data_IF_298629926678
#
_entry.id   IF_298629926678
#
_cell.length_a   1.000
_cell.length_b   1.000
_cell.length_c   1.000
_cell.angle_alpha   90.00
_cell.angle_beta   90.00
_cell.angle_gamma   90.00
#
_symmetry.space_group_name_H-M   'P 1'
#
loop_
_entity.id
_entity.type
_entity.pdbx_description
1 polymer ?
#
# COMPACT_ATOMS: atom_id res chain seq x y z
N UNK A 1 56.66 -17.02 -52.28
CA UNK A 1 55.40 -15.05 -52.93
C UNK A 1 54.68 -14.53 -52.22
N UNK A 2 54.92 -13.33 -52.23
CA UNK A 2 54.06 -12.32 -51.81
C UNK A 2 53.59 -12.28 -50.67
N UNK A 3 54.05 -11.18 -49.54
CA UNK A 3 53.90 -10.71 -48.58
C UNK A 3 52.80 -9.82 -48.69
N UNK A 4 51.21 -9.73 -48.01
CA UNK A 4 50.54 -8.45 -48.15
C UNK A 4 50.22 -8.47 -46.76
N UNK A 5 51.37 -7.13 -46.02
CA UNK A 5 50.90 -7.03 -44.77
C UNK A 5 49.27 -6.10 -44.32
N UNK A 6 48.58 -5.49 -43.80
CA UNK A 6 47.08 -5.26 -43.38
C UNK A 6 47.59 -4.54 -42.39
N UNK A 7 47.97 -3.38 -42.21
CA UNK A 7 47.96 -2.72 -40.66
C UNK A 7 46.50 -2.17 -40.69
N UNK A 8 45.79 -2.72 -39.51
CA UNK A 8 44.76 -1.79 -39.24
C UNK A 8 44.51 -1.44 -38.18
N UNK A 9 44.90 -0.31 -37.57
CA UNK A 9 45.00 0.64 -36.13
C UNK A 9 43.16 0.63 -36.21
N UNK A 10 42.81 -0.15 -34.95
CA UNK A 10 41.26 0.14 -34.75
C UNK A 10 41.35 1.35 -33.41
N UNK A 11 41.25 2.07 -33.73
CA UNK A 11 40.79 3.25 -32.37
C UNK A 11 39.80 2.57 -31.20
N UNK A 12 40.41 2.49 -30.07
CA UNK A 12 39.62 1.70 -29.28
C UNK A 12 38.89 3.12 -28.56
N UNK A 13 37.66 3.26 -28.67
CA UNK A 13 36.60 4.36 -28.33
C UNK A 13 36.71 3.77 -26.81
N UNK A 14 36.74 4.47 -25.59
CA UNK A 14 36.55 4.18 -24.10
C UNK A 14 35.25 4.84 -24.24
N UNK A 15 34.29 3.90 -24.00
CA UNK A 15 32.84 4.31 -23.11
C UNK A 15 33.30 4.26 -21.93
N UNK A 16 33.26 5.10 -21.46
CA UNK A 16 33.02 5.74 -19.49
C UNK A 16 31.67 5.59 -19.50
N UNK A 17 31.58 4.67 -18.72
CA UNK A 17 29.80 4.80 -18.16
C UNK A 17 29.84 5.40 -16.72
N UNK A 18 28.85 6.65 -17.30
CA UNK A 18 29.41 7.42 -15.82
C UNK A 18 28.82 6.86 -14.73
N UNK A 19 29.21 6.98 -13.10
CA UNK A 19 29.71 7.01 -12.14
C UNK A 19 28.06 7.41 -11.84
N UNK A 20 27.42 6.26 -10.85
CA UNK A 20 26.10 6.60 -10.29
C UNK A 20 26.46 7.79 -9.31
N UNK A 21 25.55 8.71 -9.28
CA UNK A 21 25.33 10.38 -9.12
C UNK A 21 25.18 10.00 -7.64
N UNK A 22 26.10 10.50 -6.45
CA UNK A 22 26.33 10.58 -5.50
C UNK A 22 25.44 11.81 -4.58
N UNK A 23 24.10 11.18 -4.15
CA UNK A 23 23.12 11.83 -3.53
C UNK A 23 24.00 12.57 -2.56
N UNK A 24 23.74 13.62 -2.60
CA UNK A 24 24.40 14.71 -1.77
C UNK A 24 23.24 14.83 -0.21
N UNK A 25 23.79 13.74 0.25
CA UNK A 25 23.88 13.52 1.96
C UNK A 25 24.05 14.63 2.84
N UNK A 26 22.30 15.33 2.37
CA UNK A 26 22.54 17.02 3.59
C UNK A 26 22.76 16.25 4.85
N UNK A 27 23.87 16.43 6.20
CA UNK A 27 23.76 16.50 6.96
C UNK A 27 22.65 17.19 8.17
N UNK A 28 21.68 16.50 8.22
CA UNK A 28 20.72 17.14 8.79
C UNK A 28 20.91 16.22 10.42
N UNK A 29 21.25 17.36 11.56
CA UNK A 29 21.58 17.13 12.56
C UNK A 29 20.62 15.82 12.79
N UNK A 30 21.09 14.39 13.21
CA UNK A 30 20.40 13.12 13.76
C UNK A 30 19.48 13.56 14.84
N UNK A 31 18.83 14.01 14.55
CA UNK A 31 17.00 13.71 15.43
C UNK A 31 17.72 12.37 15.93
N UNK A 32 17.91 12.17 17.38
CA UNK A 32 18.10 10.78 17.97
C UNK A 32 16.87 9.72 17.25
N UNK A 33 17.22 8.52 16.21
CA UNK A 33 16.29 7.84 16.17
C UNK A 33 15.05 7.22 17.38
N UNK A 34 13.75 7.71 17.24
CA UNK A 34 13.07 7.20 18.73
C UNK A 34 12.89 5.56 19.03
N UNK A 35 13.65 5.01 18.56
CA UNK A 35 14.29 3.76 18.79
C UNK A 35 14.92 3.75 20.07
N UNK A 36 16.35 4.48 19.82
CA UNK A 36 17.26 4.82 20.76
C UNK A 36 17.25 5.76 21.55
N UNK A 37 15.93 6.69 21.43
CA UNK A 37 15.06 7.63 21.96
C UNK A 37 14.33 6.80 23.05
N UNK A 38 14.00 5.49 22.96
CA UNK A 38 12.87 4.66 23.67
C UNK A 38 13.34 4.96 25.33
N UNK A 39 12.69 5.27 26.07
CA UNK A 39 12.88 5.21 27.62
C UNK A 39 11.87 4.26 28.32
N UNK A 40 12.56 3.03 28.82
CA UNK A 40 11.38 2.09 29.44
C UNK A 40 11.24 2.64 30.60
N UNK A 41 12.03 3.37 31.69
CA UNK A 41 11.71 3.35 32.51
C UNK A 41 10.52 5.27 32.40
N UNK A 42 10.78 5.74 31.97
CA UNK A 42 9.77 6.60 31.52
C UNK A 42 8.13 5.73 31.42
N UNK A 43 8.20 4.60 30.71
CA UNK A 43 7.04 3.45 30.14
C UNK A 43 6.54 3.30 31.55
N UNK A 44 7.36 2.74 32.65
CA UNK A 44 6.73 2.45 33.98
C UNK A 44 6.11 3.11 34.35
N UNK A 45 6.52 4.21 34.90
CA UNK A 45 6.10 5.52 35.23
C UNK A 45 4.64 5.84 35.00
N UNK A 46 4.67 6.23 33.34
CA UNK A 46 3.52 6.09 32.79
C UNK A 46 2.36 4.73 32.87
N UNK A 47 2.71 3.59 32.81
CA UNK A 47 1.95 2.65 33.01
C UNK A 47 1.14 2.59 34.81
N UNK A 48 2.12 2.88 35.59
CA UNK A 48 1.22 2.98 37.10
C UNK A 48 0.86 4.35 37.51
N UNK A 49 0.71 5.07 36.57
CA UNK A 49 0.13 6.73 36.79
C UNK A 49 -1.41 6.12 35.95
N UNK A 50 -1.60 5.02 35.19
CA UNK A 50 -2.70 4.99 34.16
C UNK A 50 -2.59 5.74 33.06
N UNK A 51 -1.33 6.22 32.55
CA UNK A 51 -1.28 6.78 31.42
C UNK A 51 -0.62 6.20 30.11
N UNK A 52 -1.95 5.75 30.10
CA UNK A 52 -2.17 4.84 28.53
C UNK A 52 -1.82 5.30 27.25
N UNK A 53 -2.26 6.48 27.20
CA UNK A 53 -2.13 7.81 26.25
C UNK A 53 -0.89 7.54 25.75
N UNK A 54 -0.05 8.41 26.88
CA UNK A 54 1.69 8.36 26.58
C UNK A 54 2.69 7.21 26.02
N UNK A 55 1.76 6.15 27.62
CA UNK A 55 2.68 4.55 26.53
C UNK A 55 2.12 4.63 25.48
N UNK A 56 0.76 4.41 24.56
CA UNK A 56 0.74 4.21 23.63
C UNK A 56 1.22 5.14 21.92
N UNK A 57 1.44 6.66 22.29
CA UNK A 57 1.97 6.98 21.81
C UNK A 57 4.11 6.68 21.14
N UNK A 58 4.38 6.62 22.28
CA UNK A 58 5.88 6.26 22.58
C UNK A 58 5.94 4.82 21.92
N UNK A 59 5.13 3.86 22.14
CA UNK A 59 5.28 2.91 21.33
C UNK A 59 4.65 3.05 19.72
N UNK A 60 4.11 4.07 19.07
CA UNK A 60 3.42 4.44 18.04
C UNK A 60 4.96 5.31 17.39
N UNK A 61 5.43 5.65 18.17
CA UNK A 61 6.39 6.67 17.40
C UNK A 61 7.52 6.00 16.94
N UNK A 62 7.86 4.73 17.81
CA UNK A 62 9.29 3.50 17.45
C UNK A 62 8.43 2.95 16.03
N UNK A 63 7.30 2.14 16.36
CA UNK A 63 6.72 1.80 15.11
C UNK A 63 6.54 2.48 13.74
N UNK A 64 6.20 3.99 14.10
CA UNK A 64 5.75 4.89 13.16
C UNK A 64 7.68 4.72 12.23
N UNK A 65 8.67 5.17 12.79
CA UNK A 65 10.04 4.83 12.55
C UNK A 65 10.42 3.85 12.06
N UNK A 66 9.99 2.81 11.84
CA UNK A 66 10.35 1.06 11.75
C UNK A 66 9.46 1.41 10.15
N UNK A 67 7.78 1.70 9.83
CA UNK A 67 7.29 1.67 8.61
C UNK A 67 8.52 2.93 7.68
N UNK A 68 9.16 3.73 8.01
CA UNK A 68 9.36 4.92 7.37
C UNK A 68 10.81 4.44 7.21
N UNK A 69 11.95 3.57 8.07
CA UNK A 69 13.07 3.21 7.59
C UNK A 69 13.24 1.66 7.37
N UNK A 70 14.15 1.74 6.17
CA UNK A 70 15.18 0.57 5.88
C UNK A 70 16.15 -0.17 6.37
N UNK A 71 15.72 -1.03 7.41
CA UNK A 71 17.24 -1.47 7.87
C UNK A 71 17.92 -2.58 6.87
N UNK A 72 19.06 -2.45 6.44
CA UNK A 72 19.83 -3.49 5.08
C UNK A 72 20.60 -3.81 6.01
N UNK A 73 21.01 -3.59 7.48
CA UNK A 73 21.75 -4.22 8.58
C UNK A 73 21.72 -3.67 9.61
N UNK A 74 21.67 -4.98 10.76
CA UNK A 74 21.51 -4.56 12.18
C UNK A 74 23.12 -4.33 12.81
N UNK A 75 23.31 -2.90 13.22
CA UNK A 75 24.70 -2.94 14.37
C UNK A 75 24.07 -3.31 15.72
N UNK A 76 24.91 -3.92 16.53
CA UNK A 76 24.71 -4.75 17.83
C UNK A 76 24.00 -3.87 18.35
N UNK A 77 24.48 -1.98 18.49
CA UNK A 77 23.42 -1.52 19.64
C UNK A 77 22.33 -1.34 19.01
N UNK A 78 22.15 -0.80 17.38
CA UNK A 78 20.46 -1.41 17.13
C UNK A 78 19.62 -2.44 17.10
N UNK A 79 20.22 -3.81 17.29
CA UNK A 79 19.61 -4.87 17.65
C UNK A 79 19.29 -4.56 19.36
N UNK A 80 20.54 -4.56 19.80
CA UNK A 80 20.12 -4.53 21.72
C UNK A 80 18.66 -3.47 21.89
N UNK A 81 18.74 -2.23 21.21
CA UNK A 81 17.78 -1.51 20.92
C UNK A 81 16.28 -1.85 20.74
N UNK A 82 16.13 -2.89 19.39
CA UNK A 82 15.25 -3.34 19.38
C UNK A 82 14.55 -4.64 19.83
N UNK A 83 15.62 -4.99 20.83
CA UNK A 83 15.22 -6.22 21.63
C UNK A 83 14.77 -5.25 22.72
N UNK A 84 15.01 -4.34 23.16
CA UNK A 84 14.93 -3.96 25.05
C UNK A 84 13.60 -3.23 24.37
N UNK A 85 13.35 -2.87 23.35
CA UNK A 85 11.83 -2.00 22.81
C UNK A 85 10.70 -3.01 22.54
N UNK A 86 11.48 -4.38 21.59
CA UNK A 86 10.08 -5.63 21.45
C UNK A 86 9.87 -5.77 23.02
N UNK A 87 10.52 -6.50 23.79
CA UNK A 87 9.84 -7.36 25.60
C UNK A 87 9.10 -6.09 25.94
N UNK A 88 9.58 -4.83 25.55
CA UNK A 88 8.72 -4.15 26.87
C UNK A 88 7.34 -3.30 26.03
N UNK A 89 7.70 -3.43 24.70
CA UNK A 89 5.97 -3.42 23.88
C UNK A 89 5.30 -4.46 24.00
N UNK A 90 5.95 -6.15 24.01
CA UNK A 90 4.63 -7.27 24.04
C UNK A 90 4.77 -7.29 25.72
N UNK A 91 5.04 -7.41 26.60
CA UNK A 91 4.98 -7.17 27.91
C UNK A 91 3.92 -6.35 28.19
N UNK A 92 3.59 -4.94 28.01
CA UNK A 92 2.23 -4.27 28.15
C UNK A 92 1.15 -4.86 27.31
N UNK A 93 1.64 -4.81 25.80
CA UNK A 93 0.38 -5.42 24.91
C UNK A 93 -0.28 -6.83 25.63
N UNK A 94 0.27 -7.60 26.32
CA UNK A 94 -0.16 -8.62 27.09
C UNK A 94 -0.98 -7.70 28.40
N UNK A 95 -0.59 -7.05 29.32
CA UNK A 95 -1.32 -6.79 30.32
C UNK A 95 -2.85 -6.28 29.99
N UNK A 96 -3.76 -6.99 31.09
CA UNK A 96 -4.69 -6.81 30.47
C UNK A 96 -5.62 -5.02 30.69
N UNK A 97 -5.25 -4.91 32.01
CA UNK A 97 -4.84 -3.19 32.42
C UNK A 97 -4.94 -2.43 31.25
N UNK A 98 -3.49 -2.63 30.30
CA UNK A 98 -3.57 -1.80 29.39
C UNK A 98 -4.19 -1.85 28.51
N UNK A 99 -5.33 -0.70 28.12
CA UNK A 99 -5.98 -0.94 27.02
C UNK A 99 -5.81 0.27 26.16
N UNK A 100 -5.58 -0.28 24.83
CA UNK A 100 -5.04 0.57 24.11
C UNK A 100 -6.26 1.76 23.43
N UNK A 101 -6.02 3.34 23.92
CA UNK A 101 -6.64 4.54 23.92
C UNK A 101 -7.48 4.19 22.64
N UNK A 102 -8.32 4.65 22.39
CA UNK A 102 -9.48 4.57 20.87
C UNK A 102 -8.76 5.12 19.73
N UNK A 103 -8.32 6.72 19.99
CA UNK A 103 -7.64 7.34 19.24
C UNK A 103 -6.76 6.75 18.50
N UNK A 104 -5.75 5.83 19.01
CA UNK A 104 -4.76 4.88 18.62
C UNK A 104 -4.82 3.27 18.41
N UNK A 105 -6.20 3.04 18.63
CA UNK A 105 -6.69 1.25 17.94
C UNK A 105 -6.31 1.22 16.60
N UNK A 106 -6.82 2.08 15.86
CA UNK A 106 -6.73 2.01 14.06
C UNK A 106 -5.15 1.79 13.93
N UNK A 107 -4.12 2.95 14.06
CA UNK A 107 -2.90 3.33 14.31
C UNK A 107 -2.03 1.64 14.43
N UNK A 108 -2.75 1.25 15.57
CA UNK A 108 -2.00 -0.30 15.84
C UNK A 108 -2.16 -1.28 14.77
N UNK A 109 -3.38 -1.20 14.36
CA UNK A 109 -3.69 -2.43 13.44
C UNK A 109 -2.85 -1.87 11.78
N UNK A 110 -3.05 -0.55 11.78
CA UNK A 110 -2.36 -0.18 10.64
C UNK A 110 -0.75 -0.66 10.57
N UNK A 111 0.04 -0.63 11.53
CA UNK A 111 0.75 -1.22 12.11
C UNK A 111 1.37 -2.90 11.97
N UNK A 112 0.18 -3.47 11.59
CA UNK A 112 0.20 -4.70 11.69
C UNK A 112 1.49 -5.40 11.33
N UNK A 113 1.60 -4.96 9.96
CA UNK A 113 3.15 -6.13 9.19
C UNK A 113 4.35 -5.32 9.66
N UNK A 114 4.18 -4.26 10.14
CA UNK A 114 5.55 -3.61 10.88
C UNK A 114 5.61 -4.55 11.92
N UNK A 115 4.87 -4.33 13.18
CA UNK A 115 4.86 -5.26 14.11
C UNK A 115 5.37 -6.43 13.85
N UNK A 116 4.56 -7.19 12.94
CA UNK A 116 5.21 -8.69 12.67
C UNK A 116 7.04 -8.62 11.80
N UNK A 117 6.95 -7.67 11.58
CA UNK A 117 8.79 -7.64 11.01
C UNK A 117 9.46 -7.11 11.82
N UNK A 118 9.03 -5.97 12.97
CA UNK A 118 10.30 -5.57 14.07
C UNK A 118 10.38 -6.68 15.27
N UNK A 119 9.07 -7.81 15.20
CA UNK A 119 9.19 -8.83 16.34
C UNK A 119 9.99 -9.65 15.32
N UNK A 120 9.78 -10.05 14.43
CA UNK A 120 11.07 -10.91 13.43
C UNK A 120 12.08 -10.66 13.78
N UNK A 121 12.55 -9.76 13.69
CA UNK A 121 14.28 -9.01 14.06
C UNK A 121 14.91 -9.08 15.49
N UNK A 122 13.67 -9.15 16.23
CA UNK A 122 14.47 -9.17 17.61
C UNK A 122 14.64 -10.96 17.92
N UNK A 123 15.20 -11.00 19.46
CA UNK A 123 15.21 -12.35 19.63
C UNK A 123 14.14 -13.05 20.43
N UNK A 124 12.68 -12.38 19.61
CA UNK A 124 11.18 -12.93 20.09
C UNK A 124 11.04 -13.91 19.02
N UNK A 125 11.54 -13.41 18.27
CA UNK A 125 11.25 -13.94 16.74
C UNK A 125 9.63 -14.34 16.47
N UNK A 126 8.67 -14.24 17.04
CA UNK A 126 7.63 -14.58 16.63
C UNK A 126 6.48 -13.74 17.72
N UNK A 127 5.57 -13.16 17.41
CA UNK A 127 4.36 -12.43 18.53
C UNK A 127 2.96 -14.01 18.94
N UNK A 128 3.31 -15.11 18.47
CA UNK A 128 2.62 -16.48 19.03
C UNK A 128 2.09 -16.03 19.72
N UNK A 129 3.13 -16.59 21.09
CA UNK A 129 2.88 -16.57 22.22
C UNK A 129 1.94 -15.62 23.06
N UNK A 130 2.34 -14.20 22.74
CA UNK A 130 1.53 -13.06 23.05
C UNK A 130 0.05 -13.02 22.61
N UNK A 131 -0.50 -13.95 21.12
CA UNK A 131 -1.18 -13.87 20.50
C UNK A 131 -2.72 -14.93 21.35
N UNK A 132 -1.54 -15.89 21.79
CA UNK A 132 -2.03 -16.74 22.12
C UNK A 132 -2.73 -16.61 24.20
N UNK A 133 -2.19 -14.93 24.13
CA UNK A 133 -2.79 -14.74 25.68
C UNK A 133 -3.73 -13.75 25.38
N UNK A 134 -3.95 -12.99 24.20
CA UNK A 134 -4.40 -12.07 23.97
C UNK A 134 -5.97 -12.54 23.27
N UNK A 135 -5.57 -13.73 22.79
CA UNK A 135 -7.29 -14.58 22.27
C UNK A 135 -8.26 -15.06 23.42
N UNK A 136 -7.20 -14.89 24.85
CA UNK A 136 -8.13 -15.12 26.47
C UNK A 136 -8.84 -14.23 26.75
N UNK A 137 -8.40 -12.72 26.44
CA UNK A 137 -8.88 -11.02 26.96
C UNK A 137 -9.72 -10.88 26.09
N UNK A 138 -11.05 -11.15 26.38
CA UNK A 138 -12.10 -10.41 25.17
C UNK A 138 -11.87 -8.86 25.27
N UNK A 139 -11.77 -7.76 26.29
CA UNK A 139 -11.28 -6.89 26.67
C UNK A 139 -10.34 -5.95 25.44
N UNK A 140 -9.18 -7.09 24.89
CA UNK A 140 -7.90 -6.52 24.26
C UNK A 140 -8.22 -6.74 22.98
N UNK A 141 -9.04 -6.76 22.12
CA UNK A 141 -9.67 -6.95 20.84
C UNK A 141 -8.52 -6.19 19.71
N UNK A 142 -8.20 -5.43 20.15
CA UNK A 142 -7.02 -3.99 19.01
C UNK A 142 -6.11 -4.66 19.30
N UNK A 143 -5.10 -5.03 20.00
CA UNK A 143 -3.96 -5.48 20.66
C UNK A 143 -4.23 -7.10 19.96
N UNK A 144 -5.11 -7.72 20.22
CA UNK A 144 -5.16 -8.76 19.12
C UNK A 144 -4.85 -8.79 17.46
N UNK A 145 -5.91 -7.63 16.90
CA UNK A 145 -5.69 -7.59 15.94
C UNK A 145 -4.05 -6.86 15.51
N UNK A 146 -3.63 -6.01 16.27
CA UNK A 146 -2.55 -5.54 16.16
C UNK A 146 -1.43 -6.28 15.82
N UNK A 147 -1.09 -7.37 17.11
CA UNK A 147 -0.29 -8.30 16.68
C UNK A 147 -0.26 -9.53 15.69
N UNK A 148 -1.12 -10.18 15.32
CA UNK A 148 -1.64 -11.28 14.46
C UNK A 148 -1.82 -10.41 13.12
N UNK A 149 -0.71 -10.92 12.71
CA UNK A 149 0.15 -10.67 10.88
C UNK A 149 -0.03 -11.76 10.11
N UNK A 150 0.62 -12.13 9.04
CA UNK A 150 1.04 -13.02 7.73
C UNK A 150 1.90 -13.97 8.93
N UNK A 151 3.12 -12.99 10.04
CA UNK A 151 4.63 -13.91 10.30
C UNK A 151 3.80 -14.75 11.42
N UNK A 152 2.58 -14.91 11.99
CA UNK A 152 2.41 -16.04 12.58
C UNK A 152 2.26 -17.06 12.44
N UNK A 153 2.10 -18.31 12.85
CA UNK A 153 1.92 -19.82 13.06
C UNK A 153 0.73 -20.19 13.61
N UNK A 154 0.41 -19.31 14.92
CA UNK A 154 -1.18 -19.44 15.27
C UNK A 154 -2.17 -19.31 14.70
N UNK A 155 -3.09 -20.12 14.17
CA UNK A 155 -3.91 -20.37 13.50
C UNK A 155 -5.38 -19.88 14.35
N UNK A 156 -5.76 -18.61 13.72
CA UNK A 156 -7.27 -17.95 14.70
C UNK A 156 -8.67 -18.51 13.49
N UNK A 157 -9.06 -18.51 14.14
CA UNK A 157 -10.62 -18.54 13.20
C UNK A 157 -11.00 -16.65 13.05
N UNK A 158 -10.46 -16.35 11.69
CA UNK A 158 -10.95 -15.35 11.45
C UNK A 158 -12.19 -14.56 11.22
N UNK A 159 -13.03 -15.81 11.29
CA UNK A 159 -15.07 -15.45 11.82
C UNK A 159 -14.73 -14.60 12.75
N UNK A 160 -14.27 -15.51 13.88
CA UNK A 160 -14.24 -15.02 15.37
C UNK A 160 -14.23 -13.38 15.58
N UNK A 161 -13.60 -12.81 14.48
CA UNK A 161 -12.46 -11.40 14.47
C UNK A 161 -13.65 -10.75 13.65
N UNK A 162 -14.03 -10.96 12.95
CA UNK A 162 -15.78 -10.75 12.42
C UNK A 162 -16.67 -10.37 13.31
N UNK A 163 -16.88 -11.21 14.00
CA UNK A 163 -18.35 -10.92 15.28
C UNK A 163 -18.03 -9.93 16.48
N UNK A 164 -17.00 -10.19 16.47
CA UNK A 164 -16.38 -8.65 17.32
C UNK A 164 -16.61 -7.42 16.95
N UNK A 165 -15.82 -7.32 16.24
CA UNK A 165 -16.07 -5.53 15.22
C UNK A 165 -15.84 -6.06 14.04
N UNK A 166 -16.48 -5.94 12.89
CA UNK A 166 -16.32 -6.13 11.13
C UNK A 166 -15.47 -4.38 11.05
N UNK A 167 -15.89 -3.85 11.42
CA UNK A 167 -15.04 -2.52 11.08
C UNK A 167 -13.43 -2.86 11.17
N UNK A 168 -13.21 -2.97 12.69
CA UNK A 168 -11.71 -3.07 13.17
C UNK A 168 -11.39 -4.44 12.26
N UNK A 169 -11.67 -5.66 11.96
CA UNK A 169 -11.86 -6.91 11.74
C UNK A 169 -11.48 -6.39 10.12
N UNK A 170 -11.77 -5.53 9.30
CA UNK A 170 -11.81 -5.08 7.90
C UNK A 170 -10.72 -4.47 7.64
N UNK A 171 -10.48 -3.64 8.71
CA UNK A 171 -8.90 -2.74 8.73
C UNK A 171 -8.08 -3.82 8.82
N UNK A 172 -7.98 -4.39 9.70
CA UNK A 172 -6.89 -5.61 10.08
C UNK A 172 -6.98 -6.76 8.56
N UNK A 173 -8.00 -6.74 8.18
CA UNK A 173 -7.81 -7.89 6.61
C UNK A 173 -6.92 -7.25 5.35
N UNK A 174 -7.35 -5.72 5.56
CA UNK A 174 -6.21 -5.33 4.63
C UNK A 174 -4.91 -5.14 5.02
N UNK A 175 -4.84 -4.82 6.21
CA UNK A 175 -3.50 -4.19 6.52
C UNK A 175 -2.58 -5.53 6.63
N UNK A 176 -3.22 -6.68 6.90
CA UNK A 176 -2.48 -7.99 7.38
C UNK A 176 -1.97 -9.03 5.52
N UNK A 177 -2.66 -7.68 4.89
CA UNK A 177 -1.93 -7.98 3.32
C UNK A 177 -0.78 -7.16 2.81
N UNK A 178 -0.44 -6.26 3.53
CA UNK A 178 0.84 -5.38 3.27
C UNK A 178 2.07 -6.03 3.52
N UNK A 179 1.85 -7.45 4.05
CA UNK A 179 3.19 -8.25 4.50
C UNK A 179 3.64 -8.54 3.44
N UNK A 180 3.00 -8.61 1.95
CA UNK A 180 3.52 -8.90 0.47
C UNK A 180 4.27 -8.04 0.27
N UNK A 181 5.22 -6.95 1.00
CA UNK A 181 6.73 -6.66 0.79
C UNK A 181 7.71 -7.01 1.56
N UNK A 182 7.27 -7.46 2.15
CA UNK A 182 8.30 -8.59 3.05
C UNK A 182 8.46 -9.71 4.02
N UNK A 183 6.99 -10.62 3.39
CA UNK A 183 6.37 -11.98 3.46
C UNK A 183 7.19 -12.77 2.61
N UNK A 184 7.17 -12.44 1.36
CA UNK A 184 6.68 -13.36 0.25
C UNK A 184 8.40 -14.31 0.33
N UNK A 185 9.38 -14.13 1.05
CA UNK A 185 10.78 -14.75 0.98
C UNK A 185 10.40 -15.92 1.89
N UNK A 186 9.48 -16.36 3.21
CA UNK A 186 9.30 -16.96 3.91
C UNK A 186 7.84 -17.67 3.52
N UNK A 187 8.27 -18.74 2.92
CA UNK A 187 7.52 -19.69 2.53
C UNK A 187 5.82 -20.00 3.67
N UNK A 188 6.64 -20.09 4.88
CA UNK A 188 5.38 -19.94 5.63
C UNK A 188 4.02 -18.95 5.92
N UNK A 189 4.85 -17.80 6.04
CA UNK A 189 4.58 -16.34 5.52
C UNK A 189 3.80 -16.38 4.43
N UNK A 190 4.26 -16.65 3.28
CA UNK A 190 3.51 -16.59 1.79
C UNK A 190 2.43 -17.77 2.03
N UNK A 191 2.45 -18.93 2.38
CA UNK A 191 1.30 -19.87 2.54
C UNK A 191 0.47 -19.24 3.82
N UNK A 192 0.62 -18.41 4.73
CA UNK A 192 -0.46 -17.75 5.56
C UNK A 192 -1.28 -16.61 4.51
N UNK A 193 -0.49 -16.07 3.97
CA UNK A 193 -1.12 -14.90 3.08
C UNK A 193 -2.30 -15.37 1.87
N UNK A 194 -1.32 -16.66 1.22
CA UNK A 194 -2.62 -17.44 0.19
C UNK A 194 -3.25 -17.65 0.92
N UNK A 195 -2.94 -18.23 1.99
CA UNK A 195 -5.11 -18.52 3.10
C UNK A 195 -5.80 -17.01 3.23
N UNK A 196 -4.94 -16.34 3.20
CA UNK A 196 -6.27 -15.35 4.24
C UNK A 196 -6.65 -14.48 2.76
N UNK A 197 -6.02 -14.58 1.67
CA UNK A 197 -6.42 -14.18 0.19
C UNK A 197 -7.92 -14.82 -0.13
N UNK A 198 -8.15 -16.39 0.61
CA UNK A 198 -8.75 -17.06 0.05
C UNK A 198 -10.13 -17.05 0.92
N UNK A 199 -9.92 -16.13 2.43
CA UNK A 199 -10.40 -16.18 3.11
C UNK A 199 -11.86 -15.25 2.87
N UNK A 200 -13.13 -15.53 3.24
CA UNK A 200 -14.21 -14.45 3.13
C UNK A 200 -15.04 -14.52 3.67
N UNK A 201 -15.67 -12.89 4.09
CA UNK A 201 -17.25 -12.93 5.04
C UNK A 201 -17.60 -12.08 4.95
N UNK A 202 -18.50 -11.97 4.63
CA UNK A 202 -20.22 -10.59 4.35
C UNK A 202 -20.05 -9.89 5.08
N UNK A 203 -19.28 -9.82 6.50
CA UNK A 203 -19.22 -8.47 7.64
C UNK A 203 -18.20 -7.89 7.19
N UNK A 204 -17.19 -8.07 5.83
CA UNK A 204 -16.07 -6.84 5.55
C UNK A 204 -16.91 -6.00 4.90
N UNK A 205 -16.70 -4.19 5.85
CA UNK A 205 -17.35 -2.90 5.72
C UNK A 205 -16.56 -2.21 5.83
N UNK A 206 -16.61 -1.16 4.52
CA UNK A 206 -16.35 0.20 4.71
C UNK A 206 -14.68 0.16 3.81
N UNK A 207 -13.94 0.93 3.97
CA UNK A 207 -12.86 1.33 2.97
C UNK A 207 -12.01 2.26 3.82
N UNK A 208 -10.50 1.67 3.93
CA UNK A 208 -9.53 2.41 4.40
C UNK A 208 -7.99 2.70 3.64
N UNK A 209 -6.97 3.44 4.20
CA UNK A 209 -5.93 4.02 3.11
C UNK A 209 -5.47 2.36 3.48
N UNK A 210 -5.64 1.50 3.35
CA UNK A 210 -4.82 0.00 2.79
C UNK A 210 -5.65 -0.85 1.86
N UNK A 211 -7.27 -0.54 1.87
CA UNK A 211 -7.34 -1.52 0.87
C UNK A 211 -7.21 -1.42 -0.53
N UNK A 212 -6.62 -0.21 -1.44
CA UNK A 212 -6.06 -0.16 -2.98
C UNK A 212 -4.40 -0.72 -2.46
N UNK A 213 -3.84 -0.54 -1.30
CA UNK A 213 -2.73 -1.63 -1.12
C UNK A 213 -2.78 -3.06 -1.65
N UNK A 214 -3.97 -3.46 -0.80
CA UNK A 214 -4.48 -4.75 -0.60
C UNK A 214 -4.90 -5.21 -2.10
N UNK A 215 -5.85 -4.07 -2.75
CA UNK A 215 -6.18 -4.41 -4.02
C UNK A 215 -4.66 -4.91 -4.95
N UNK A 216 -3.31 -4.27 -5.03
CA UNK A 216 -2.68 -4.49 -5.93
C UNK A 216 -1.64 -5.72 -5.33
N UNK A 217 -1.17 -5.78 -3.94
CA UNK A 217 -0.60 -6.47 -3.38
C UNK A 217 -0.39 -7.77 -3.11
N UNK A 218 -2.21 -8.23 -3.20
CA UNK A 218 -2.92 -9.28 -3.69
C UNK A 218 -1.82 -10.03 -5.03
N UNK A 219 -1.88 -9.52 -6.06
CA UNK A 219 -1.22 -9.93 -7.21
C UNK A 219 0.18 -10.75 -6.76
N UNK A 220 0.76 -9.82 -6.14
CA UNK A 220 2.15 -10.08 -5.39
C UNK A 220 2.12 -11.59 -4.70
N UNK A 221 0.89 -12.07 -4.10
CA UNK A 221 1.38 -12.77 -3.20
C UNK A 221 0.65 -14.33 -4.07
N UNK A 222 -0.50 -14.46 -4.54
CA UNK A 222 -0.71 -15.16 -5.47
C UNK A 222 -1.84 -14.77 -6.82
N UNK A 223 -1.43 -14.81 -8.07
CA UNK A 223 -1.69 -13.65 -9.23
C UNK A 223 -3.01 -15.52 -9.91
N UNK A 224 -3.02 -16.47 -8.82
CA UNK A 224 -4.50 -17.05 -9.98
C UNK A 224 -5.59 -17.11 -8.81
N UNK A 225 -5.21 -16.42 -7.36
CA UNK A 225 -6.01 -16.29 -6.63
C UNK A 225 -6.68 -14.62 -6.39
N UNK A 226 -5.64 -13.66 -6.99
CA UNK A 226 -5.65 -12.32 -6.46
C UNK A 226 -7.28 -11.27 -6.94
N UNK A 227 -7.75 -12.04 -7.53
CA UNK A 227 -9.43 -11.25 -8.25
C UNK A 227 -10.22 -11.97 -6.74
N UNK A 228 -10.17 -12.85 -6.13
CA UNK A 228 -10.99 -12.70 -4.50
C UNK A 228 -10.74 -11.34 -3.68
N UNK A 229 -9.52 -10.52 -3.69
CA UNK A 229 -9.46 -9.20 -3.10
C UNK A 229 -9.97 -8.27 -3.90
N UNK A 230 -9.78 -8.41 -4.98
CA UNK A 230 -10.36 -7.42 -5.96
C UNK A 230 -11.30 -7.24 -6.19
N UNK A 231 -12.28 -8.43 -6.40
CA UNK A 231 -13.52 -8.61 -6.38
C UNK A 231 -14.58 -8.23 -5.10
N UNK A 232 -13.62 -8.31 -4.02
CA UNK A 232 -14.23 -8.06 -2.56
C UNK A 232 -14.01 -6.21 -2.22
N UNK A 233 -13.03 -6.10 -2.77
CA UNK A 233 -12.72 -4.37 -2.82
C UNK A 233 -13.12 -3.98 -3.92
N UNK A 234 -13.69 -4.30 -5.04
CA UNK A 234 -14.74 -3.59 -6.37
C UNK A 234 -16.53 -3.58 -5.95
N UNK A 235 -16.39 -4.45 -4.33
CA UNK A 235 -17.90 -4.33 -4.39
C UNK A 235 -18.13 -3.47 -3.00
N UNK A 236 -17.22 -3.30 -2.50
CA UNK A 236 -16.99 -2.53 -1.04
C UNK A 236 -17.42 -1.05 -1.42
N UNK A 237 -16.19 -0.58 -2.69
CA UNK A 237 -16.41 0.25 -3.61
C UNK A 237 -17.76 0.48 -4.33
N UNK A 238 -18.21 -0.01 -5.11
CA UNK A 238 -19.74 -0.25 -5.36
C UNK A 238 -20.71 0.01 -4.90
N UNK A 239 -20.75 -0.55 -3.47
CA UNK A 239 -21.76 -0.20 -2.66
C UNK A 239 -21.72 1.36 -2.01
N UNK A 240 -20.57 2.23 -2.04
CA UNK A 240 -20.65 3.46 -1.57
C UNK A 240 -21.64 4.38 -2.55
N UNK A 241 -22.30 5.54 -2.35
CA UNK A 241 -22.95 6.49 -2.89
C UNK A 241 -22.50 7.29 -3.91
N UNK A 242 -21.10 7.26 -3.66
CA UNK A 242 -20.14 7.77 -5.26
C UNK A 242 -20.38 6.99 -6.09
N UNK A 243 -20.32 5.65 -6.11
CA UNK A 243 -19.56 4.98 -6.87
C UNK A 243 -21.04 4.71 -7.64
N UNK A 244 -22.42 4.82 -6.90
CA UNK A 244 -23.64 4.16 -7.07
C UNK A 244 -24.20 5.78 -8.24
N UNK A 245 -23.76 6.90 -8.23
CA UNK A 245 -24.01 7.78 -9.04
C UNK A 245 -23.87 7.59 -10.79
N UNK A 246 -25.15 7.57 -11.35
CA UNK A 246 -25.15 7.26 -12.54
C UNK A 246 -24.88 7.68 -13.73
N UNK A 247 -24.36 7.85 -14.39
CA UNK A 247 -23.70 8.97 -15.39
C UNK A 247 -24.59 8.69 -16.76
N UNK A 248 -25.42 10.09 -17.05
CA UNK A 248 -25.75 9.61 -18.18
C UNK A 248 -24.95 10.72 -19.53
N UNK A 249 -24.61 10.06 -20.19
CA UNK A 249 -23.52 10.40 -21.57
C UNK A 249 -24.51 10.29 -22.58
N UNK A 250 -23.83 12.23 -23.04
CA UNK A 250 -24.18 12.31 -24.33
C UNK A 250 -22.55 12.66 -24.70
N UNK A 251 -21.92 11.54 -24.99
CA UNK A 251 -20.14 11.78 -25.37
C UNK A 251 -19.50 13.12 -26.18
N UNK A 252 -18.55 13.25 -26.06
CA UNK A 252 -17.96 14.32 -27.07
C UNK A 252 -17.59 13.16 -27.96
N UNK A 253 -17.69 13.11 -29.45
CA UNK A 253 -17.37 11.97 -30.34
C UNK A 253 -15.47 12.46 -30.07
N UNK A 254 -14.78 11.34 -30.40
CA UNK A 254 -13.44 11.18 -30.71
C UNK A 254 -12.70 11.97 -29.05
N UNK A 255 -13.34 12.46 -28.15
CA UNK A 255 -12.25 12.79 -26.92
C UNK A 255 -12.22 11.72 -25.99
N UNK A 256 -11.32 11.66 -25.34
CA UNK A 256 -10.90 10.40 -24.66
C UNK A 256 -9.82 10.73 -23.56
N UNK A 257 -10.62 10.31 -22.13
CA UNK A 257 -10.00 10.98 -20.83
C UNK A 257 -9.12 9.67 -20.62
N UNK A 258 -7.46 9.86 -20.30
CA UNK A 258 -7.01 8.76 -19.64
C UNK A 258 -6.34 9.20 -18.88
N UNK A 259 -6.42 8.18 -17.65
CA UNK A 259 -7.11 8.46 -15.90
C UNK A 259 -5.40 8.04 -15.61
N UNK A 260 -4.83 8.24 -14.76
CA UNK A 260 -3.13 7.99 -14.48
C UNK A 260 -3.15 8.39 -13.03
N UNK A 261 -2.57 7.91 -12.01
CA UNK A 261 -1.53 8.21 -11.46
C UNK A 261 -0.34 8.16 -11.27
N UNK A 262 0.21 7.46 -12.50
CA UNK A 262 1.39 7.15 -13.00
C UNK A 262 2.20 7.66 -13.90
N UNK A 263 1.64 8.61 -14.68
CA UNK A 263 1.88 9.36 -15.71
C UNK A 263 3.05 10.57 -15.39
N UNK A 264 4.33 9.75 -15.06
CA UNK A 264 5.36 10.64 -15.08
C UNK A 264 6.57 9.92 -15.89
N UNK A 265 7.30 10.75 -16.70
CA UNK A 265 8.35 10.11 -17.40
C UNK A 265 9.30 8.61 -16.84
N UNK A 266 10.11 8.51 -15.73
CA UNK A 266 10.36 7.50 -15.15
C UNK A 266 9.97 6.90 -14.40
N UNK A 267 8.12 6.91 -14.71
CA UNK A 267 7.29 5.60 -14.48
C UNK A 267 7.28 4.52 -15.56
N UNK A 268 7.50 3.09 -14.79
CA UNK A 268 7.36 1.95 -15.74
C UNK A 268 5.67 2.11 -16.13
N UNK A 269 4.89 2.56 -15.92
CA UNK A 269 3.24 2.86 -16.40
C UNK A 269 3.77 3.47 -17.92
N UNK A 270 4.08 5.02 -17.10
CA UNK A 270 3.89 6.20 -18.26
C UNK A 270 5.18 5.44 -19.74
N UNK A 271 6.60 4.83 -19.18
CA UNK A 271 7.03 3.84 -20.49
C UNK A 271 6.35 3.16 -21.58
N UNK A 272 5.99 2.47 -20.26
CA UNK A 272 5.44 1.25 -21.78
C UNK A 272 4.06 1.76 -22.16
N UNK A 273 3.31 2.58 -21.77
CA UNK A 273 2.03 3.11 -22.08
C UNK A 273 2.03 4.25 -23.06
N UNK A 274 3.07 5.52 -22.97
CA UNK A 274 2.88 6.72 -23.42
C UNK A 274 3.32 6.54 -25.08
N UNK A 275 3.95 5.42 -25.91
CA UNK A 275 3.80 5.25 -27.22
C UNK A 275 2.37 4.61 -27.52
N UNK A 276 1.42 4.35 -26.95
CA UNK A 276 0.00 4.20 -27.46
C UNK A 276 -0.77 5.52 -26.88
N UNK A 277 -0.78 5.90 -26.15
CA UNK A 277 -1.17 7.37 -26.11
C UNK A 277 -0.89 8.50 -27.19
N UNK A 278 0.26 8.48 -27.72
CA UNK A 278 1.09 9.04 -28.63
C UNK A 278 0.14 8.66 -30.37
N UNK A 279 0.13 7.63 -30.12
CA UNK A 279 -0.87 7.34 -31.15
C UNK A 279 -2.35 7.67 -31.65
N UNK A 280 -3.09 7.62 -30.17
CA UNK A 280 -4.41 8.25 -30.19
C UNK A 280 -4.59 9.35 -30.28
N UNK A 281 -3.34 9.95 -29.93
CA UNK A 281 -3.62 11.51 -29.76
C UNK A 281 -3.68 12.19 -31.62
N UNK A 282 -3.18 11.28 -32.40
CA UNK A 282 -3.11 11.62 -33.31
C UNK A 282 -4.62 11.45 -34.25
N UNK A 283 -5.62 10.83 -33.68
CA UNK A 283 -6.91 10.74 -34.71
C UNK A 283 -7.91 10.99 -33.52
N UNK A 284 -7.63 11.51 -32.08
CA UNK A 284 -8.45 12.16 -30.76
C UNK A 284 -8.34 13.07 -30.05
N UNK A 285 -8.62 14.30 -29.29
CA UNK A 285 -8.69 14.67 -28.22
C UNK A 285 -8.72 13.93 -27.02
N UNK A 286 -7.01 14.18 -26.22
CA UNK A 286 -6.63 13.31 -24.99
C UNK A 286 -7.19 14.68 -24.13
N UNK A 287 -7.79 14.12 -23.10
CA UNK A 287 -7.68 14.79 -21.90
C UNK A 287 -6.88 13.74 -20.74
N UNK A 288 -5.44 14.41 -19.96
CA UNK A 288 -5.15 13.69 -18.60
C UNK A 288 -5.78 13.64 -17.60
N UNK A 289 -6.16 12.91 -16.86
CA UNK A 289 -7.23 13.01 -15.64
C UNK A 289 -6.02 12.49 -14.34
N UNK A 290 -5.23 13.31 -14.00
CA UNK A 290 -4.16 12.85 -13.07
C UNK A 290 -5.08 12.59 -12.06
N UNK A 291 -4.49 11.30 -11.17
CA UNK A 291 -5.34 10.88 -9.88
C UNK A 291 -4.27 11.01 -8.92
N UNK A 292 -5.08 11.87 -7.64
CA UNK A 292 -3.87 11.84 -6.71
C UNK A 292 -3.14 13.48 -7.03
N UNK A 293 -2.33 13.55 -5.73
CA UNK A 293 -1.55 14.83 -5.93
C UNK A 293 -0.01 14.46 -6.59
N UNK A 294 0.35 15.39 -7.75
CA UNK A 294 1.23 14.77 -8.11
C UNK A 294 2.77 15.17 -7.97
N UNK A 295 3.15 13.91 -8.01
CA UNK A 295 4.51 13.96 -6.89
C UNK A 295 6.11 14.55 -7.59
N UNK A 296 5.73 14.01 -9.27
CA UNK A 296 6.74 14.79 -10.10
C UNK A 296 6.01 15.66 -11.35
N UNK A 297 6.97 16.14 -12.30
CA UNK A 297 6.35 16.79 -13.18
C UNK A 297 5.87 15.78 -14.65
N UNK A 298 5.04 16.13 -14.73
CA UNK A 298 4.03 15.23 -16.10
C UNK A 298 4.01 15.96 -17.27
N UNK A 299 4.58 14.72 -17.98
CA UNK A 299 4.22 14.78 -19.12
C UNK A 299 2.70 15.17 -19.83
N UNK A 300 2.16 16.54 -20.81
CA UNK A 300 1.33 17.06 -21.00
C UNK A 300 1.42 17.29 -22.73
N UNK A 301 2.81 16.98 -23.13
CA UNK A 301 2.47 17.01 -24.63
C UNK A 301 2.04 16.21 -25.28
N UNK A 302 1.51 15.26 -25.22
CA UNK A 302 0.00 15.05 -26.17
C UNK A 302 -1.52 15.42 -26.29
N UNK A 303 -1.83 16.35 -24.84
CA UNK A 303 -2.91 16.20 -23.78
C UNK A 303 -3.29 17.60 -24.39
N UNK A 304 -4.26 17.40 -24.75
CA UNK A 304 -5.18 19.15 -24.90
C UNK A 304 -5.71 19.81 -23.49
N UNK A 305 -5.62 19.22 -22.49
CA UNK A 305 -5.97 19.36 -21.53
C UNK A 305 -5.48 18.37 -20.10
N UNK A 306 -5.20 19.13 -18.86
CA UNK A 306 -4.83 18.48 -17.96
C UNK A 306 -5.80 18.37 -17.00
N UNK A 307 -6.95 17.57 -15.98
CA UNK A 307 -7.45 17.57 -15.00
C UNK A 307 -6.82 17.20 -13.81
N UNK A 308 -7.18 17.49 -12.86
CA UNK A 308 -6.99 16.38 -11.37
C UNK A 308 -7.92 15.85 -10.40
N UNK A 309 -8.19 14.47 -10.28
CA UNK A 309 -9.12 14.18 -9.42
C UNK A 309 -8.65 13.51 -8.14
N UNK A 310 -8.33 14.55 -7.05
CA UNK A 310 -7.85 13.53 -5.44
C UNK A 310 -9.06 13.26 -4.79
N UNK A 311 -9.19 12.28 -4.05
CA UNK A 311 -9.95 11.57 -3.03
C UNK A 311 -9.83 12.15 -2.37
N UNK A 312 -9.01 12.23 -1.39
CA UNK A 312 -8.41 12.48 -0.21
C UNK A 312 -8.54 13.32 0.03
N UNK A 313 -9.22 14.82 -0.74
CA UNK A 313 -9.01 16.16 -0.59
C UNK A 313 -10.81 16.11 -0.78
N UNK A 314 -11.43 15.96 -1.85
CA UNK A 314 -12.56 15.49 -2.14
C UNK A 314 -13.43 14.68 -3.04
N UNK A 315 -14.01 13.60 -2.68
CA UNK A 315 -14.03 12.24 -2.76
C UNK A 315 -15.05 12.71 -3.96
N UNK A 316 -16.40 12.94 -3.84
CA UNK A 316 -16.95 13.70 -4.55
C UNK A 316 -16.86 14.52 -5.45
N UNK A 317 -16.33 15.13 -5.54
CA UNK A 317 -15.81 16.52 -6.62
C UNK A 317 -15.34 15.79 -7.73
N UNK A 318 -16.36 15.31 -9.00
CA UNK A 318 -16.41 14.45 -9.88
C UNK A 318 -16.43 15.68 -10.89
N UNK A 319 -15.70 17.14 -11.09
CA UNK A 319 -15.28 18.14 -11.91
C UNK A 319 -14.41 17.52 -13.06
N UNK A 320 -13.79 16.54 -12.66
CA UNK A 320 -12.77 16.22 -13.46
C UNK A 320 -12.47 15.13 -14.53
N UNK A 321 -14.11 14.20 -14.43
CA UNK A 321 -14.63 13.13 -14.92
C UNK A 321 -15.37 13.67 -15.43
N UNK A 322 -16.20 14.56 -15.82
CA UNK A 322 -17.75 15.12 -16.30
C UNK A 322 -18.18 13.94 -17.46
N UNK A 323 -18.85 13.39 -16.51
CA UNK A 323 -19.54 11.94 -17.28
C UNK A 323 -19.98 12.07 -18.97
N UNK A 324 -20.23 13.53 -19.25
CA UNK A 324 -20.98 13.73 -20.21
C UNK A 324 -19.84 14.22 -22.00
N UNK A 325 -18.41 13.84 -20.88
CA UNK A 325 -17.31 14.53 -21.40
C UNK A 325 -16.59 13.49 -22.58
N UNK A 326 -16.70 12.42 -21.97
CA UNK A 326 -15.20 11.54 -22.48
C UNK A 326 -16.52 10.35 -23.70
N UNK A 327 -16.08 10.51 -25.11
CA UNK A 327 -16.31 8.98 -25.39
C UNK A 327 -15.65 7.94 -24.60
N UNK A 328 -14.57 7.57 -24.26
CA UNK A 328 -13.80 7.11 -23.94
C UNK A 328 -12.87 7.17 -22.89
N UNK A 329 -13.21 6.27 -21.73
CA UNK A 329 -12.01 6.71 -20.18
C UNK A 329 -11.00 5.30 -20.48
N UNK A 330 -9.65 5.48 -20.67
CA UNK A 330 -8.55 4.65 -20.54
C UNK A 330 -7.91 4.90 -19.13
N UNK A 331 -7.64 3.99 -18.66
CA UNK A 331 -7.06 3.75 -17.20
C UNK A 331 -6.09 2.84 -17.43
N UNK A 332 -4.34 3.24 -17.65
CA UNK A 332 -3.40 2.47 -17.98
C UNK A 332 -3.24 2.23 -16.37
N UNK A 333 -3.15 2.37 -15.33
CA UNK A 333 -2.75 1.99 -14.03
C UNK A 333 -3.58 1.92 -12.72
N UNK A 334 -4.84 0.85 -13.10
CA UNK A 334 -5.85 0.29 -12.21
C UNK A 334 -4.71 0.47 -10.54
N UNK A 335 -5.46 0.37 -9.55
CA UNK A 335 -4.67 -0.05 -8.21
C UNK A 335 -3.35 0.29 -7.78
N UNK A 336 -3.35 1.29 -8.67
CA UNK A 336 -1.62 2.32 -8.43
C UNK A 336 -2.36 3.09 -7.48
N UNK A 337 -3.25 3.93 -7.61
CA UNK A 337 -4.04 4.43 -6.26
C UNK A 337 -5.52 4.61 -6.16
N UNK A 338 -6.15 4.82 -5.19
CA UNK A 338 -7.35 4.96 -4.88
C UNK A 338 -8.36 5.10 -5.79
N UNK A 339 -7.70 6.43 -6.27
CA UNK A 339 -8.95 7.49 -6.97
C UNK A 339 -8.85 6.17 -8.47
N UNK A 340 -7.86 5.65 -9.12
CA UNK A 340 -7.71 4.35 -10.33
C UNK A 340 -9.18 3.46 -9.49
N UNK A 341 -9.44 3.11 -8.54
CA UNK A 341 -10.28 2.18 -7.91
C UNK A 341 -11.35 2.89 -7.99
N UNK A 342 -11.90 4.00 -7.08
CA UNK A 342 -13.00 4.52 -7.20
C UNK A 342 -13.73 4.69 -8.50
N UNK A 343 -12.83 5.17 -9.66
CA UNK A 343 -13.49 5.71 -10.99
C UNK A 343 -13.66 4.68 -11.89
N UNK A 344 -12.68 3.28 -11.52
CA UNK A 344 -12.75 2.16 -12.39
C UNK A 344 -14.24 1.80 -12.28
N UNK A 345 -14.96 2.08 -10.64
CA UNK A 345 -16.05 1.48 -10.31
C UNK A 345 -17.40 1.93 -10.78
N UNK A 346 -17.10 3.10 -11.19
CA UNK A 346 -17.94 4.35 -11.89
C UNK A 346 -18.26 3.96 -13.37
N UNK A 347 -19.68 4.49 -13.72
CA UNK A 347 -19.68 4.44 -15.44
C UNK A 347 -19.55 5.72 -15.55
N UNK A 348 -17.93 6.58 -15.86
CA UNK A 348 -17.37 7.87 -16.35
C UNK A 348 -17.47 8.34 -17.78
N UNK A 349 -17.61 6.91 -18.51
CA UNK A 349 -17.54 6.51 -19.79
C UNK A 349 -18.70 6.00 -20.82
N UNK A 350 -19.11 5.93 -21.95
CA UNK A 350 -19.57 4.77 -22.53
C UNK A 350 -18.34 3.84 -22.58
N UNK A 351 -17.46 3.66 -22.85
CA UNK A 351 -16.39 2.86 -23.04
C UNK A 351 -15.62 3.24 -22.02
N UNK A 352 -14.93 1.80 -21.18
CA UNK A 352 -13.98 1.92 -20.15
C UNK A 352 -12.95 1.02 -20.16
N UNK A 353 -11.70 1.09 -20.69
CA UNK A 353 -10.77 0.82 -21.35
C UNK A 353 -9.72 0.33 -20.09
N UNK A 354 -9.05 -0.55 -19.40
CA UNK A 354 -8.05 -0.52 -18.99
C UNK A 354 -6.27 -1.83 -19.64
N UNK A 355 -5.37 -1.29 -19.68
CA UNK A 355 -4.16 -1.87 -19.61
C UNK A 355 -3.45 -2.63 -18.62
N UNK A 356 -2.45 -3.28 -19.01
CA UNK A 356 -1.62 -3.84 -17.70
C UNK A 356 -0.74 -3.10 -17.12
N UNK A 357 -1.39 -2.06 -16.52
CA UNK A 357 -0.16 -0.79 -15.92
C UNK A 357 -0.29 -1.83 -14.58
N UNK A 358 -1.37 -2.45 -14.30
CA UNK A 358 -1.39 -3.25 -13.47
C UNK A 358 -1.77 -5.01 -13.92
N UNK A 359 -0.59 -5.94 -13.41
CA UNK A 359 -0.40 -6.90 -13.98
C UNK A 359 -1.64 -8.15 -14.24
N UNK A 360 -2.60 -7.79 -14.07
CA UNK A 360 -3.90 -8.70 -13.70
C UNK A 360 -5.34 -8.37 -14.15
N UNK A 361 -6.27 -8.76 -14.36
CA UNK A 361 -7.64 -8.07 -14.63
C UNK A 361 -8.18 -7.20 -13.35
N UNK A 362 -8.72 -6.75 -13.75
CA UNK A 362 -9.46 -5.71 -12.19
C UNK A 362 -11.27 -6.41 -12.17
N UNK A 363 -11.18 -7.51 -12.50
CA UNK A 363 -11.94 -8.48 -11.90
C UNK A 363 -13.64 -8.03 -11.16
N UNK A 364 -14.11 -7.47 -12.31
CA UNK A 364 -15.54 -6.99 -11.55
C UNK A 364 -15.70 -5.35 -11.22
N UNK A 365 -14.94 -4.30 -11.60
CA UNK A 365 -14.96 -3.40 -12.01
C UNK A 365 -15.84 -2.81 -13.67
N UNK A 366 -16.01 -1.75 -13.26
CA UNK A 366 -16.86 -1.27 -14.61
C UNK A 366 -15.89 -1.25 -15.86
N UNK A 367 -15.17 -2.21 -15.84
CA UNK A 367 -14.47 -2.25 -17.20
C UNK A 367 -14.86 -2.81 -18.32
N UNK A 368 -14.82 -2.82 -19.64
CA UNK A 368 -15.52 -3.27 -20.80
C UNK A 368 -14.39 -4.15 -21.73
#
# INVERSE_FOLDING_TARGET
MSSVSNNNQGASENSQVPAPHQQNVVDVPAARSPLLGFDAARLVQHYHAGDYTQMAAQFLAVLTHFRDVTYYHLEDESQAAINRFVKQFLYYMTQEEFILPEQYAAKFIDLNAVIGNVVAMSDFRTTDPFVQVLLRQQRNYTKLLSLYSGRNRVKIDRRLLFATSPQLATQWYFCFLEMYRTGPSDPETLAHLREHITFEDDRLIGINSFTHHAYFGATYIDNEKDYLVKQRVNRLFQATPLCQKQVVNAPKPKKIGVLSSMWFPRQSVYRSQHPFVRELAKEHELVLVHLGRPREVLDTEVFSEVRYYNASEKADDLSAVDPNDFAMAYFPDIGMSIESIILANMRIAPIQISNYGNPVSTFGAKID
#
